data_IF_620415749688
#
_entry.id   IF_620415749688
#
_cell.length_a   1.000
_cell.length_b   1.000
_cell.length_c   1.000
_cell.angle_alpha   90.00
_cell.angle_beta   90.00
_cell.angle_gamma   90.00
#
_symmetry.space_group_name_H-M   'P 1'
#
loop_
_entity.id
_entity.type
_entity.pdbx_description
1 polymer ?
#
# COMPACT_ATOMS: atom_id res chain seq x y z
N UNK A 1 8.27 -12.31 -12.97
CA UNK A 1 7.32 -13.15 -12.31
C UNK A 1 6.37 -12.35 -11.51
N UNK A 2 4.78 -12.97 -11.80
CA UNK A 2 4.16 -11.72 -11.28
C UNK A 2 3.62 -12.43 -9.62
N UNK A 3 3.86 -10.83 -9.10
CA UNK A 3 3.51 -11.18 -7.70
C UNK A 3 2.02 -10.81 -7.19
N UNK A 4 1.12 -10.05 -7.88
CA UNK A 4 -0.15 -9.88 -7.82
C UNK A 4 -0.97 -10.30 -8.81
N UNK A 5 -1.93 -10.59 -8.69
CA UNK A 5 -3.25 -10.76 -10.18
C UNK A 5 -4.24 -11.00 -9.15
N UNK A 6 -5.54 -9.75 -9.84
CA UNK A 6 -6.52 -9.93 -9.95
C UNK A 6 -7.69 -9.93 -11.51
N UNK A 7 -8.65 -10.80 -10.87
CA UNK A 7 -8.99 -11.47 -12.40
C UNK A 7 -10.57 -11.08 -12.33
N UNK A 8 -10.73 -10.76 -13.42
CA UNK A 8 -12.65 -9.80 -13.21
C UNK A 8 -13.17 -9.70 -12.02
N UNK A 9 -12.63 -9.15 -11.20
CA UNK A 9 -12.67 -8.23 -9.64
C UNK A 9 -14.00 -7.27 -9.96
N UNK A 10 -14.96 -7.72 -9.12
CA UNK A 10 -16.36 -6.88 -9.34
C UNK A 10 -16.32 -6.60 -7.48
N UNK A 11 -17.03 -5.39 -7.47
CA UNK A 11 -17.60 -4.73 -5.96
C UNK A 11 -18.55 -4.23 -6.50
N UNK A 12 -19.82 -4.49 -5.70
CA UNK A 12 -21.13 -3.74 -5.89
C UNK A 12 -21.37 -3.54 -4.38
N UNK A 13 -21.31 -2.28 -4.04
CA UNK A 13 -22.10 -1.91 -2.73
C UNK A 13 -23.70 -1.44 -2.92
N UNK A 14 -24.37 -1.95 -1.59
CA UNK A 14 -25.87 -1.81 -1.44
C UNK A 14 -26.61 -3.23 -2.73
N UNK A 15 -28.10 -2.43 -2.73
CA UNK A 15 -28.55 -3.58 -3.62
C UNK A 15 -30.26 -2.99 -4.65
N UNK A 16 -30.72 -3.56 -5.47
CA UNK A 16 -31.73 -3.29 -6.23
C UNK A 16 -30.97 -1.77 -6.71
N UNK A 17 -32.26 -0.70 -6.68
CA UNK A 17 -31.81 0.23 -7.65
C UNK A 17 -31.09 1.53 -6.46
N UNK A 18 -30.17 0.86 -5.54
CA UNK A 18 -29.36 1.55 -5.30
C UNK A 18 -27.63 0.95 -5.24
N UNK A 19 -27.82 -0.08 -5.90
CA UNK A 19 -26.61 -1.08 -6.04
C UNK A 19 -25.52 0.35 -6.73
N UNK A 20 -24.49 0.28 -6.16
CA UNK A 20 -23.22 1.50 -6.99
C UNK A 20 -22.13 -0.19 -7.38
N UNK A 21 -21.58 -0.35 -8.64
CA UNK A 21 -20.76 -1.02 -9.15
C UNK A 21 -19.26 -0.11 -9.14
N UNK A 22 -18.77 -0.10 -7.78
CA UNK A 22 -17.48 0.04 -7.63
C UNK A 22 -16.52 -0.15 -8.14
N UNK A 23 -16.43 -1.46 -9.26
CA UNK A 23 -15.21 -2.15 -9.77
C UNK A 23 -16.30 -3.28 -10.76
N UNK A 24 -16.06 -3.17 -11.64
CA UNK A 24 -16.99 -3.56 -12.93
C UNK A 24 -15.60 -4.59 -13.50
N UNK A 25 -15.45 -6.06 -13.36
CA UNK A 25 -14.44 -6.62 -13.85
C UNK A 25 -13.27 -5.89 -14.49
N UNK A 26 -12.34 -5.57 -13.32
CA UNK A 26 -10.86 -5.12 -13.68
C UNK A 26 -10.36 -6.06 -13.43
N UNK A 27 -9.16 -6.59 -14.35
CA UNK A 27 -8.27 -7.10 -14.36
C UNK A 27 -6.86 -6.68 -14.46
N UNK A 28 -5.81 -6.68 -13.36
CA UNK A 28 -4.99 -6.45 -13.10
C UNK A 28 -3.64 -7.70 -13.27
N UNK A 29 -2.80 -7.23 -13.41
CA UNK A 29 -1.18 -7.74 -12.81
C UNK A 29 -0.19 -6.81 -12.90
N UNK A 30 0.56 -6.94 -11.65
CA UNK A 30 1.59 -6.94 -10.91
C UNK A 30 2.82 -7.39 -10.99
N UNK A 31 4.38 -7.03 -11.41
CA UNK A 31 5.51 -7.73 -11.53
C UNK A 31 6.40 -7.56 -10.34
N UNK A 32 7.01 -8.63 -9.63
CA UNK A 32 7.65 -8.45 -8.72
C UNK A 32 8.83 -7.37 -8.57
N UNK A 33 8.93 -6.72 -7.80
CA UNK A 33 9.88 -5.42 -7.88
C UNK A 33 9.09 -4.18 -8.88
N UNK A 34 8.11 -4.34 -10.00
CA UNK A 34 7.29 -2.81 -10.66
C UNK A 34 7.02 -2.27 -9.16
N UNK A 35 6.91 -1.09 -9.70
CA UNK A 35 6.19 0.35 -9.11
C UNK A 35 5.01 0.80 -10.01
N UNK A 36 4.01 0.64 -9.75
CA UNK A 36 2.27 0.97 -10.67
C UNK A 36 1.73 1.89 -9.46
N UNK A 37 1.13 2.92 -10.93
CA UNK A 37 0.61 3.84 -10.25
C UNK A 37 -1.27 3.79 -10.97
N UNK A 38 -1.70 3.52 -9.84
CA UNK A 38 -3.43 4.05 -10.51
C UNK A 38 -3.77 5.00 -10.24
N UNK A 39 -4.25 6.10 -11.57
CA UNK A 39 -4.73 7.22 -11.75
C UNK A 39 -6.64 7.04 -12.07
N UNK A 40 -7.04 8.10 -11.61
CA UNK A 40 -8.32 8.35 -12.00
C UNK A 40 -8.78 9.04 -11.18
N UNK A 41 -10.50 10.21 -11.81
CA UNK A 41 -10.82 10.80 -11.09
C UNK A 41 -11.33 10.46 -9.48
N UNK A 42 -11.72 11.14 -8.62
CA UNK A 42 -12.72 10.97 -7.27
C UNK A 42 -14.12 9.97 -7.88
N UNK A 43 -14.23 8.72 -6.98
CA UNK A 43 -15.04 8.10 -7.37
C UNK A 43 -15.07 6.87 -7.66
N UNK A 44 -14.05 6.62 -8.74
CA UNK A 44 -13.59 5.81 -10.17
C UNK A 44 -13.43 4.34 -9.44
N UNK A 45 -13.60 4.06 -8.32
CA UNK A 45 -13.10 2.82 -7.65
C UNK A 45 -11.24 2.69 -7.35
N UNK A 46 -10.57 3.24 -7.42
CA UNK A 46 -9.24 3.42 -6.86
C UNK A 46 -8.94 3.09 -5.53
N UNK A 47 -10.01 3.29 -4.61
CA UNK A 47 -9.54 2.86 -3.05
C UNK A 47 -10.29 1.60 -3.26
N UNK A 48 -11.32 1.62 -3.00
CA UNK A 48 -12.04 0.22 -3.01
C UNK A 48 -10.99 -0.84 -3.91
N UNK A 49 -10.40 -0.80 -4.78
CA UNK A 49 -9.46 -1.25 -5.86
C UNK A 49 -8.52 -1.83 -5.22
N UNK A 50 -7.88 -0.73 -4.28
CA UNK A 50 -6.60 -1.26 -3.52
C UNK A 50 -7.25 -1.88 -2.07
N UNK A 51 -8.45 -1.74 -1.58
CA UNK A 51 -8.95 -2.35 -0.61
C UNK A 51 -8.65 -3.71 -0.85
N UNK A 52 -9.36 -4.53 -2.20
CA UNK A 52 -9.73 -5.86 -2.52
C UNK A 52 -8.27 -6.19 -2.82
N UNK A 53 -7.13 -5.48 -3.20
CA UNK A 53 -6.01 -5.90 -3.66
C UNK A 53 -5.28 -6.73 -2.12
N UNK A 54 -5.49 -5.83 -1.11
CA UNK A 54 -5.09 -5.94 0.20
C UNK A 54 -5.71 -6.80 1.18
N UNK A 55 -7.15 -7.12 0.74
CA UNK A 55 -8.08 -7.94 1.25
C UNK A 55 -8.58 -7.56 2.52
N UNK A 56 -8.52 -5.93 2.58
CA UNK A 56 -9.25 -5.56 3.25
C UNK A 56 -11.11 -5.39 3.79
N UNK A 57 -11.38 -5.48 2.13
CA UNK A 57 -12.74 -5.73 2.13
C UNK A 57 -13.03 -6.79 1.00
N UNK A 58 -14.07 -7.45 0.66
CA UNK A 58 -14.18 -8.75 -0.28
C UNK A 58 -15.12 -8.67 -1.22
N UNK A 59 -14.48 -8.76 -2.36
CA UNK A 59 -15.10 -8.48 -3.80
C UNK A 59 -16.30 -9.37 -3.74
N UNK A 60 -17.24 -9.00 -4.67
CA UNK A 60 -18.81 -9.35 -5.00
C UNK A 60 -18.32 -10.60 -5.90
N UNK A 61 -17.36 -10.80 -6.63
CA UNK A 61 -17.11 -11.73 -7.64
C UNK A 61 -15.25 -11.44 -7.88
N UNK A 62 -14.92 -12.30 -8.51
CA UNK A 62 -13.55 -12.39 -9.34
C UNK A 62 -12.78 -13.26 -8.03
N UNK A 63 -11.02 -12.83 -8.78
CA UNK A 63 -9.85 -13.28 -7.69
C UNK A 63 -8.85 -12.30 -7.65
N UNK A 64 -8.10 -12.40 -6.17
CA UNK A 64 -7.22 -12.09 -6.06
C UNK A 64 -5.88 -12.62 -5.76
N UNK A 65 -5.20 -12.88 -6.48
CA UNK A 65 -3.42 -13.75 -6.19
C UNK A 65 -2.64 -12.66 -5.41
N UNK A 66 -1.81 -13.19 -4.63
CA UNK A 66 -0.97 -12.18 -3.72
C UNK A 66 0.04 -13.53 -3.62
N UNK A 67 1.53 -13.09 -4.06
CA UNK A 67 2.59 -14.23 -3.83
C UNK A 67 2.08 -15.67 -4.05
N UNK A 68 1.08 -16.29 -5.07
CA UNK A 68 0.68 -17.02 -5.43
C UNK A 68 -0.52 -18.10 -4.63
N UNK A 69 -1.10 -16.89 -3.64
CA UNK A 69 -1.78 -17.61 -2.87
C UNK A 69 -3.46 -16.79 -2.95
N UNK A 70 -4.46 -17.53 -3.56
CA UNK A 70 -6.09 -16.55 -3.20
C UNK A 70 -6.44 -16.20 -2.45
N UNK A 71 -6.23 -14.64 -2.07
CA UNK A 71 -6.43 -14.41 -0.64
C UNK A 71 -8.11 -14.19 0.28
N UNK A 72 -9.01 -14.67 -1.07
CA UNK A 72 -9.80 -14.71 -0.44
C UNK A 72 -10.63 -16.52 -0.08
N UNK A 73 -9.67 -17.09 -0.73
CA UNK A 73 -9.97 -18.29 -0.34
C UNK A 73 -9.65 -18.78 0.97
N UNK A 74 -8.72 -18.01 2.02
CA UNK A 74 -8.62 -18.00 3.12
C UNK A 74 -9.64 -17.58 4.07
N UNK A 75 -9.73 -18.43 5.00
CA UNK A 75 -10.38 -18.00 6.35
C UNK A 75 -9.91 -16.32 6.86
N UNK A 76 -10.71 -16.14 7.82
CA UNK A 76 -10.83 -14.52 8.10
C UNK A 76 -9.26 -14.62 8.99
N UNK A 77 -9.28 -15.48 10.14
CA UNK A 77 -7.71 -15.25 10.89
C UNK A 77 -6.91 -15.67 9.66
N UNK A 78 -6.59 -16.86 8.72
CA UNK A 78 -5.53 -16.85 7.82
C UNK A 78 -5.28 -15.49 7.00
N UNK A 79 -6.40 -14.72 6.91
CA UNK A 79 -6.44 -13.92 5.99
C UNK A 79 -5.74 -12.74 6.50
N UNK A 80 -6.03 -12.53 7.52
CA UNK A 80 -5.25 -11.52 8.79
C UNK A 80 -4.05 -11.73 9.24
N UNK A 81 -3.65 -13.04 9.00
CA UNK A 81 -2.12 -13.44 9.50
C UNK A 81 -1.50 -12.99 7.64
N UNK A 82 -1.92 -13.58 7.09
CA UNK A 82 -1.46 -13.26 5.55
C UNK A 82 -1.12 -11.52 5.37
N UNK A 83 -2.07 -10.98 5.68
CA UNK A 83 -1.71 -9.89 5.45
C UNK A 83 -0.67 -9.21 6.25
N UNK A 84 -0.58 -9.16 7.08
CA UNK A 84 0.22 -9.11 8.20
C UNK A 84 1.92 -9.48 7.77
N UNK A 85 2.04 -10.57 6.84
CA UNK A 85 3.16 -10.98 6.75
C UNK A 85 3.19 -10.42 4.97
N UNK A 86 2.54 -10.33 3.90
CA UNK A 86 2.47 -10.13 3.21
C UNK A 86 2.04 -9.32 2.42
N UNK A 87 1.66 -8.41 2.96
CA UNK A 87 1.19 -6.97 2.15
C UNK A 87 1.39 -6.07 3.63
N UNK A 88 2.03 -4.85 2.98
CA UNK A 88 2.41 -3.74 3.65
C UNK A 88 1.31 -2.33 3.31
N UNK A 89 1.11 -1.75 4.34
CA UNK A 89 0.40 -0.73 3.80
C UNK A 89 0.57 0.47 4.00
N UNK A 90 0.32 1.66 3.16
CA UNK A 90 0.81 3.30 3.55
C UNK A 90 -0.60 3.76 3.36
N UNK A 91 -1.61 4.63 4.44
CA UNK A 91 -2.39 5.27 4.27
C UNK A 91 -1.93 6.77 3.90
N UNK A 92 -2.79 7.58 3.81
CA UNK A 92 -2.79 8.97 3.51
C UNK A 92 -2.91 9.38 5.23
N UNK A 93 -3.24 8.67 6.12
CA UNK A 93 -3.81 9.64 7.55
C UNK A 93 -2.50 8.80 8.38
N UNK A 94 -1.77 8.75 7.96
CA UNK A 94 -0.40 7.31 8.63
C UNK A 94 -0.81 6.48 9.62
N UNK A 95 -1.56 6.36 10.33
CA UNK A 95 -2.02 5.09 11.12
C UNK A 95 -1.26 4.54 12.20
N UNK A 96 -0.65 5.85 12.09
CA UNK A 96 0.77 5.54 13.45
C UNK A 96 0.19 5.35 14.91
N UNK A 97 0.47 4.37 15.59
CA UNK A 97 0.36 3.91 17.12
C UNK A 97 0.45 5.16 18.62
N UNK A 98 -0.49 6.20 18.86
CA UNK A 98 0.05 7.12 19.03
C UNK A 98 0.95 6.84 20.47
N UNK A 99 0.76 6.03 21.35
CA UNK A 99 1.52 5.40 22.01
C UNK A 99 2.90 4.91 22.26
N UNK A 100 3.28 4.39 20.97
CA UNK A 100 3.74 3.81 20.64
C UNK A 100 5.11 4.93 19.80
N UNK A 101 6.77 4.75 20.36
CA UNK A 101 7.57 5.40 19.43
C UNK A 101 7.82 4.98 17.89
N UNK A 102 8.70 5.70 17.43
CA UNK A 102 8.97 5.34 16.03
C UNK A 102 9.62 3.92 15.83
N UNK A 103 10.34 3.47 16.46
CA UNK A 103 10.89 2.55 16.24
C UNK A 103 10.04 1.12 16.18
N UNK A 104 9.25 1.22 17.88
CA UNK A 104 7.91 0.53 18.06
C UNK A 104 7.19 0.16 17.04
N UNK A 105 6.52 1.87 16.38
CA UNK A 105 5.83 1.77 15.33
C UNK A 105 5.73 0.86 14.04
N UNK A 106 7.21 0.76 14.02
CA UNK A 106 8.27 0.40 13.02
C UNK A 106 8.30 -1.46 12.60
N UNK A 107 8.65 -1.50 14.35
CA UNK A 107 8.70 -3.01 13.96
C UNK A 107 7.19 -3.52 14.38
N UNK A 108 6.18 -2.95 14.66
CA UNK A 108 5.13 -3.13 15.29
C UNK A 108 4.25 -4.72 14.56
N UNK A 109 4.02 -4.58 12.80
CA UNK A 109 3.70 -5.90 12.24
C UNK A 109 4.50 -7.42 12.57
N UNK A 110 5.77 -7.10 12.82
CA UNK A 110 6.63 -8.18 12.98
C UNK A 110 6.67 -8.81 14.37
N UNK A 111 6.32 -8.05 15.53
CA UNK A 111 5.98 -8.16 16.63
C UNK A 111 4.52 -9.28 17.14
N UNK A 112 3.21 -8.13 16.39
CA UNK A 112 2.53 -9.17 16.30
C UNK A 112 2.14 -10.18 15.94
N UNK A 113 3.01 -10.70 14.94
CA UNK A 113 3.04 -11.98 14.08
C UNK A 113 4.12 -12.91 14.89
N UNK A 114 4.65 -12.36 16.16
CA UNK A 114 5.66 -13.17 17.19
C UNK A 114 6.77 -13.32 16.44
N UNK A 115 7.55 -12.44 15.43
CA UNK A 115 8.63 -12.59 14.82
C UNK A 115 9.61 -12.16 15.13
N UNK A 116 11.13 -12.59 14.68
CA UNK A 116 12.24 -11.96 15.35
C UNK A 116 12.30 -10.94 14.67
N UNK A 117 12.82 -9.64 15.10
CA UNK A 117 13.12 -8.28 13.99
C UNK A 117 14.73 -8.43 13.39
N UNK A 118 14.72 -8.54 12.60
CA UNK A 118 15.96 -8.11 11.55
C UNK A 118 16.32 -7.09 11.81
N UNK A 119 17.05 -6.62 13.03
CA UNK A 119 17.61 -5.44 13.04
C UNK A 119 18.54 -4.73 12.11
N UNK A 120 19.40 -5.06 11.43
CA UNK A 120 20.46 -4.95 10.20
C UNK A 120 19.10 -4.32 8.94
N UNK A 121 18.37 -5.17 8.67
CA UNK A 121 17.15 -4.48 7.64
C UNK A 121 16.69 -3.57 8.49
N UNK A 122 16.12 -3.59 9.72
CA UNK A 122 14.94 -2.65 9.90
C UNK A 122 16.31 -0.99 9.76
N UNK A 123 17.13 -1.20 10.47
CA UNK A 123 18.44 0.09 10.58
C UNK A 123 18.35 0.47 9.29
N UNK A 124 18.74 -0.39 8.19
CA UNK A 124 19.03 0.13 6.72
C UNK A 124 17.52 0.90 6.33
N UNK A 125 16.63 0.28 6.58
CA UNK A 125 15.05 0.92 6.00
C UNK A 125 14.86 2.26 7.01
N UNK A 126 15.29 2.76 8.44
CA UNK A 126 15.31 3.83 8.99
C UNK A 126 16.59 4.59 8.32
N UNK A 127 17.64 4.43 7.96
CA UNK A 127 18.56 5.11 7.14
C UNK A 127 18.90 5.77 6.05
N UNK A 128 17.44 4.98 5.50
CA UNK A 128 17.37 5.34 4.26
C UNK A 128 15.93 6.29 4.07
N UNK A 129 15.11 6.35 5.04
CA UNK A 129 14.42 7.12 5.34
C UNK A 129 14.65 8.33 6.23
N UNK A 130 15.62 8.37 6.56
CA UNK A 130 16.32 9.40 7.40
C UNK A 130 15.88 9.16 8.49
N UNK A 131 15.27 8.72 9.56
CA UNK A 131 14.78 8.87 10.40
C UNK A 131 15.56 7.93 12.30
N UNK A 132 17.06 8.21 11.77
CA UNK A 132 17.80 7.75 12.72
C UNK A 132 17.81 8.42 14.34
N UNK A 133 17.69 9.77 13.94
CA UNK A 133 17.87 10.99 15.00
C UNK A 133 16.05 10.97 16.11
N UNK A 134 15.14 10.20 15.32
CA UNK A 134 13.97 9.77 15.43
C UNK A 134 13.42 9.24 16.52
N UNK A 135 14.27 8.07 16.45
CA UNK A 135 13.35 6.23 16.64
C UNK A 135 12.70 6.48 18.30
N UNK A 136 13.26 7.28 19.23
CA UNK A 136 12.34 7.17 20.24
C UNK A 136 11.74 8.57 20.16
N UNK A 137 11.05 9.00 19.43
CA UNK A 137 9.96 10.17 18.92
C UNK A 137 8.49 9.60 19.23
N UNK A 138 7.79 10.09 19.91
CA UNK A 138 6.03 10.02 19.80
C UNK A 138 5.77 10.60 18.30
N UNK A 139 4.76 9.85 18.06
CA UNK A 139 3.87 10.47 16.38
C UNK A 139 3.94 12.10 16.92
N UNK A 140 3.24 12.28 17.65
CA UNK A 140 3.10 13.72 18.20
C UNK A 140 4.26 14.74 18.37
N UNK A 141 5.62 14.47 18.25
CA UNK A 141 6.42 14.65 18.20
C UNK A 141 7.13 15.32 16.75
N UNK A 142 6.50 14.41 15.74
CA UNK A 142 7.11 14.25 14.18
C UNK A 142 6.25 14.84 13.40
N UNK A 143 6.67 16.28 12.54
CA UNK A 143 5.83 16.73 11.06
C UNK A 143 5.21 15.72 10.67
N UNK A 144 4.44 16.15 9.81
CA UNK A 144 3.41 15.16 8.62
C UNK A 144 3.93 14.19 8.02
N UNK A 145 5.80 14.60 7.06
CA UNK A 145 6.44 14.20 6.58
C UNK A 145 7.37 13.02 7.40
N UNK A 146 7.61 13.12 8.43
CA UNK A 146 8.21 12.21 9.34
C UNK A 146 7.26 11.03 9.53
N UNK A 147 6.05 11.45 10.47
CA UNK A 147 5.00 10.28 10.24
C UNK A 147 4.96 9.32 9.28
N UNK A 148 4.90 10.23 8.03
CA UNK A 148 4.42 9.31 6.74
C UNK A 148 5.73 8.59 6.53
N UNK A 149 6.88 9.07 6.23
CA UNK A 149 8.38 7.92 6.17
C UNK A 149 8.20 6.71 7.31
N UNK A 150 7.60 7.08 8.74
CA UNK A 150 7.58 6.21 10.00
C UNK A 150 6.44 5.34 9.43
N UNK A 151 5.73 5.57 8.30
CA UNK A 151 4.19 4.74 7.85
C UNK A 151 4.71 4.05 6.65
N UNK A 152 5.92 4.67 5.88
CA UNK A 152 6.72 3.81 4.69
C UNK A 152 7.79 2.77 5.64
N UNK A 153 8.36 2.58 6.20
CA UNK A 153 9.50 2.26 7.36
C UNK A 153 8.74 1.33 7.84
N UNK A 154 7.74 1.28 8.51
CA UNK A 154 6.44 0.28 9.08
C UNK A 154 6.09 -0.56 7.86
N UNK A 155 5.56 -0.14 6.63
CA UNK A 155 5.16 -1.02 5.66
C UNK A 155 6.41 -1.99 4.88
N UNK A 156 7.51 -1.63 5.13
CA UNK A 156 8.51 -2.62 4.59
C UNK A 156 9.73 -3.34 5.33
N UNK A 157 8.99 -3.02 6.91
CA UNK A 157 9.71 -3.92 8.18
C UNK A 157 9.46 -5.09 7.87
N UNK A 158 8.40 -5.55 7.53
CA UNK A 158 7.88 -7.33 7.61
C UNK A 158 8.71 -7.73 6.14
N UNK A 159 9.20 -7.05 5.15
CA UNK A 159 9.38 -7.32 4.08
C UNK A 159 8.27 -7.67 3.20
N UNK A 160 7.56 -7.27 2.98
CA UNK A 160 6.01 -7.80 2.44
C UNK A 160 6.32 -8.10 0.93
N UNK A 161 5.55 -9.15 0.42
CA UNK A 161 5.46 -9.23 -0.94
C UNK A 161 5.21 -8.25 -2.06
N UNK A 162 4.27 -7.32 -1.26
CA UNK A 162 4.09 -5.80 -2.08
C UNK A 162 3.30 -4.97 -0.91
N UNK A 163 3.32 -3.46 -1.11
CA UNK A 163 3.39 -2.40 -0.74
C UNK A 163 1.80 -1.83 -1.41
N UNK A 164 1.19 -1.53 -0.82
CA UNK A 164 0.31 -0.89 -1.09
C UNK A 164 -0.14 0.55 -0.65
N UNK A 165 -0.01 1.71 -1.73
CA UNK A 165 0.04 2.82 -1.28
C UNK A 165 -1.83 3.51 -1.02
N UNK A 166 -2.45 4.33 -0.57
CA UNK A 166 -3.86 4.90 -0.97
C UNK A 166 -3.32 6.37 -0.29
N UNK A 167 -3.09 7.00 -1.65
CA UNK A 167 -2.53 8.41 -1.70
C UNK A 167 -1.47 8.87 -0.33
N UNK A 168 -0.54 8.53 -0.59
CA UNK A 168 0.58 8.46 0.68
C UNK A 168 1.33 9.88 0.83
N UNK A 169 0.69 10.85 -0.11
CA UNK A 169 0.82 12.62 0.16
C UNK A 169 -0.25 13.56 0.37
N UNK A 170 -1.42 12.95 0.32
CA UNK A 170 -2.45 13.55 0.36
C UNK A 170 -2.51 14.46 1.33
N UNK A 171 -2.09 14.83 2.55
CA UNK A 171 -1.67 15.13 3.66
C UNK A 171 -0.73 16.29 3.91
N UNK A 172 -0.12 16.05 2.98
CA UNK A 172 1.36 16.64 2.57
C UNK A 172 1.16 18.13 1.79
N UNK A 173 2.15 19.39 2.19
CA UNK A 173 2.34 20.10 1.17
C UNK A 173 3.18 19.81 0.41
N UNK A 174 3.07 19.97 -1.14
CA UNK A 174 3.98 19.99 -2.26
C UNK A 174 5.09 19.60 -1.90
N UNK A 175 6.09 20.36 -1.87
CA UNK A 175 7.60 20.18 -1.19
C UNK A 175 8.08 18.67 -0.18
N UNK A 176 7.16 18.69 0.52
CA UNK A 176 7.38 17.40 1.35
C UNK A 176 6.83 15.88 0.85
N UNK A 177 5.86 16.36 -0.09
CA UNK A 177 4.96 15.58 -1.12
C UNK A 177 6.40 14.78 -2.11
N UNK A 178 6.65 15.36 -2.71
CA UNK A 178 8.11 15.32 -3.19
C UNK A 178 9.44 14.59 -2.76
N UNK A 179 9.57 15.19 -1.22
CA UNK A 179 10.32 14.62 -0.44
C UNK A 179 9.98 12.88 -0.44
N UNK A 180 9.27 13.23 0.10
CA UNK A 180 8.34 11.13 0.68
C UNK A 180 8.44 10.33 -0.38
N UNK A 181 7.58 11.46 -1.63
CA UNK A 181 7.35 9.98 -2.72
C UNK A 181 8.69 9.66 -3.11
N UNK A 182 10.14 10.42 -3.22
CA UNK A 182 11.57 10.26 -3.83
C UNK A 182 12.06 9.14 -2.98
N UNK A 183 11.67 8.89 -1.60
CA UNK A 183 12.20 8.02 -0.60
C UNK A 183 11.30 6.71 -0.89
N UNK A 184 9.79 7.05 -1.44
CA UNK A 184 9.56 5.68 -1.32
C UNK A 184 10.27 5.49 -2.93
N UNK A 185 10.16 5.75 -3.80
CA UNK A 185 10.67 5.31 -5.01
C UNK A 185 12.47 4.60 -4.88
N UNK A 186 13.37 5.58 -4.00
CA UNK A 186 14.32 5.18 -3.83
C UNK A 186 14.34 3.60 -2.97
N UNK A 187 13.06 3.51 -1.92
CA UNK A 187 13.48 2.16 -0.87
C UNK A 187 12.62 0.95 -2.21
N UNK A 188 11.91 1.72 -3.07
CA UNK A 188 11.20 0.29 -4.12
C UNK A 188 12.64 0.22 -4.54
N UNK A 189 13.08 0.66 -5.04
CA UNK A 189 14.47 0.56 -5.89
C UNK A 189 15.62 -0.38 -5.36
N UNK A 190 16.10 0.22 -3.68
CA UNK A 190 17.21 -0.82 -3.27
C UNK A 190 16.71 -1.87 -2.41
N UNK A 191 15.20 -1.77 -2.03
CA UNK A 191 14.59 -3.19 -1.68
C UNK A 191 13.74 -4.05 -2.30
N UNK A 192 14.06 -4.17 -3.56
CA UNK A 192 13.25 -4.71 -4.88
C UNK A 192 12.04 -4.96 -4.40
N UNK A 193 11.49 -3.72 -4.08
CA UNK A 193 9.97 -3.76 -3.18
C UNK A 193 9.00 -3.28 -4.77
N UNK A 194 7.88 -4.67 -4.44
CA UNK A 194 6.33 -4.31 -5.30
C UNK A 194 5.84 -3.61 -4.35
N UNK A 195 5.13 -2.05 -5.60
CA UNK A 195 4.25 -1.01 -4.69
C UNK A 195 3.67 -0.62 -6.09
N UNK A 196 2.01 -0.94 -5.25
CA UNK A 196 0.93 -0.33 -6.04
C UNK A 196 0.48 1.06 -5.61
N UNK A 197 0.45 1.77 -5.96
CA UNK A 197 0.03 3.03 -5.42
C UNK A 197 -1.44 3.82 -6.07
N UNK A 198 -2.43 4.68 -5.04
CA UNK A 198 -3.23 5.51 -5.96
C UNK A 198 -2.69 6.71 -5.53
N UNK A 199 -2.90 7.44 -6.77
CA UNK A 199 -2.88 9.12 -6.64
C UNK A 199 -3.76 9.36 -7.60
N UNK A 200 -4.56 10.76 -7.36
CA UNK A 200 -4.68 11.86 -8.32
C UNK A 200 -4.34 12.46 -9.37
N UNK A 201 -2.83 12.62 -9.00
CA UNK A 201 -1.94 13.71 -9.27
C UNK A 201 -1.30 12.75 -10.58
N UNK A 202 -1.28 13.31 -11.75
CA UNK A 202 -0.56 12.54 -13.04
C UNK A 202 1.08 12.72 -12.74
N UNK A 203 1.31 13.95 -12.54
CA UNK A 203 2.67 14.07 -11.99
C UNK A 203 3.26 12.85 -11.14
N UNK A 204 2.33 12.73 -10.06
CA UNK A 204 3.42 11.72 -8.75
C UNK A 204 3.16 10.71 -9.65
N UNK A 205 2.24 10.35 -10.49
CA UNK A 205 2.06 8.65 -11.29
C UNK A 205 3.02 8.37 -12.35
N UNK A 206 4.09 9.77 -12.45
CA UNK A 206 4.93 9.93 -14.05
C UNK A 206 6.52 8.86 -13.05
N UNK A 207 6.69 8.93 -11.67
CA UNK A 207 7.35 8.14 -10.93
C UNK A 207 7.23 6.61 -11.12
N UNK A 208 6.36 6.23 -11.36
CA UNK A 208 5.89 5.11 -11.37
C UNK A 208 6.61 3.76 -12.86
N UNK A 209 6.82 3.01 -12.80
CA UNK A 209 7.05 2.29 -13.53
C UNK A 209 6.48 1.73 -15.06
N UNK A 210 4.93 2.20 -14.36
CA UNK A 210 3.74 1.93 -15.19
C UNK A 210 2.39 2.41 -14.72
N UNK A 211 1.73 3.05 -15.67
CA UNK A 211 0.67 3.99 -14.84
C UNK A 211 -0.86 3.15 -15.37
N UNK A 212 -1.54 2.60 -14.50
CA UNK A 212 -3.22 2.24 -15.26
C UNK A 212 -4.34 3.18 -14.89
N UNK A 213 -4.50 3.56 -15.70
CA UNK A 213 -6.30 4.19 -15.56
C UNK A 213 -7.76 3.71 -15.39
N UNK A 214 -8.03 4.13 -14.07
CA UNK A 214 -9.37 3.86 -13.83
C UNK A 214 -10.34 4.78 -13.95
N UNK A 215 -11.73 4.15 -14.30
CA UNK A 215 -12.86 5.11 -14.52
C UNK A 215 -13.92 4.71 -14.50
N UNK A 216 -15.04 4.86 -13.72
CA UNK A 216 -16.03 3.88 -13.39
C UNK A 216 -15.92 2.45 -12.74
N UNK A 217 -15.37 1.97 -12.23
CA UNK A 217 -15.00 0.61 -11.83
C UNK A 217 -14.35 0.01 -13.04
N UNK A 218 -13.98 0.44 -13.92
CA UNK A 218 -12.74 -0.05 -15.20
C UNK A 218 -11.36 0.42 -15.25
N UNK A 219 -10.62 -0.37 -15.86
CA UNK A 219 -9.39 -0.02 -16.45
C UNK A 219 -9.88 0.15 -17.71
N UNK A 220 -9.24 1.31 -18.02
CA UNK A 220 -9.64 1.94 -19.36
C UNK A 220 -8.34 2.22 -20.37
N UNK A 221 -6.65 1.91 -19.51
CA UNK A 221 -5.46 2.02 -19.89
C UNK A 221 -5.08 2.04 -18.80
N UNK A 222 -3.66 1.52 -19.84
CA UNK A 222 -2.28 0.65 -19.14
C UNK A 222 -0.78 1.09 -19.81
N UNK A 223 -0.37 1.95 -19.47
CA UNK A 223 0.44 2.53 -20.20
C UNK A 223 2.15 2.09 -19.18
#
# INVERSE_FOLDING_TARGET
>A
MEVLQAKNLKKIYGSGNNAVHALDGVDLSVKKGEFVAIVGTSGSGKSTLLHMLGGLDRPTNGTVMVDGQDIFSLKEEALTIFRRRKIGFVFQAYNLVPVLNVYENIVLPIELDGGKVNKDFVQQIVQTLGLDDRLDALPNQLSGGQQQRVAIARALAAAPAIILADEPTGNLDSKTSQDVLSLLKVTSQKFAQTIVMITHSEEIAQMADRIIRIEDGRIVSQN
#
